data_IF_136860978043
#
_entry.id   IF_136860978043
#
_cell.length_a   1.000
_cell.length_b   1.000
_cell.length_c   1.000
_cell.angle_alpha   90.00
_cell.angle_beta   90.00
_cell.angle_gamma   90.00
#
_symmetry.space_group_name_H-M   'P 1'
#
loop_
_entity.id
_entity.type
_entity.pdbx_description
1 polymer ?
#
# COMPACT_ATOMS: atom_id res chain seq x y z
N UNK A 1 -8.13 -11.81 2.96
CA UNK A 1 -9.79 -10.81 3.28
C UNK A 1 -8.60 -9.20 2.51
N UNK A 2 -9.12 -8.72 1.50
CA UNK A 2 -8.57 -7.80 1.49
C UNK A 2 -9.49 -6.19 2.14
N UNK A 3 -9.25 -5.52 3.16
CA UNK A 3 -10.21 -4.69 3.28
C UNK A 3 -9.73 -3.36 2.53
N UNK A 4 -10.59 -2.41 1.58
CA UNK A 4 -10.14 -1.74 0.44
C UNK A 4 -10.73 -0.50 1.26
N UNK A 5 -10.09 0.85 2.03
CA UNK A 5 -10.63 1.80 2.34
C UNK A 5 -11.52 2.29 1.54
N UNK A 6 -12.99 3.12 2.03
CA UNK A 6 -13.50 4.01 0.59
C UNK A 6 -13.50 5.41 1.40
N UNK A 7 -13.36 6.09 2.61
CA UNK A 7 -13.33 7.06 3.08
C UNK A 7 -11.96 6.80 3.92
N UNK A 8 -11.75 8.35 4.42
CA UNK A 8 -11.01 8.87 5.26
C UNK A 8 -10.53 8.31 6.65
N UNK A 9 -11.66 8.47 7.54
CA UNK A 9 -11.97 7.44 8.44
C UNK A 9 -11.07 5.97 8.46
N UNK A 10 -11.56 4.99 7.06
CA UNK A 10 -11.86 3.65 6.97
C UNK A 10 -9.87 3.51 6.56
N UNK A 11 -9.29 4.71 6.18
CA UNK A 11 -7.64 4.54 5.60
C UNK A 11 -7.34 4.45 7.27
N UNK A 12 -7.69 5.79 7.92
CA UNK A 12 -7.29 5.74 9.47
C UNK A 12 -6.87 4.48 9.88
N UNK A 13 -7.88 3.58 10.07
CA UNK A 13 -8.46 2.56 10.95
C UNK A 13 -7.10 1.23 9.64
N UNK A 14 -7.03 1.26 8.53
CA UNK A 14 -6.18 0.48 8.02
C UNK A 14 -4.67 0.73 8.18
N UNK A 15 -4.30 2.39 8.60
CA UNK A 15 -2.92 2.61 9.25
C UNK A 15 -2.95 1.93 9.98
N UNK A 16 -3.58 2.26 11.08
CA UNK A 16 -3.16 1.95 12.28
C UNK A 16 -3.04 0.13 12.18
N UNK A 17 -3.60 -0.42 11.59
CA UNK A 17 -3.77 -1.82 11.60
C UNK A 17 -2.14 -2.18 10.74
N UNK A 18 -1.96 -1.69 9.88
CA UNK A 18 -0.25 -1.82 9.36
C UNK A 18 0.50 -1.20 10.54
N UNK A 19 0.61 -0.54 10.89
CA UNK A 19 0.92 0.16 12.03
C UNK A 19 1.29 -0.88 12.81
N UNK A 20 0.29 -1.91 13.63
CA UNK A 20 0.34 -2.80 14.73
C UNK A 20 0.97 -3.88 13.99
N UNK A 21 0.83 -4.32 13.50
CA UNK A 21 1.20 -5.12 11.94
C UNK A 21 3.31 -4.72 12.06
N UNK A 22 3.76 -4.20 11.52
CA UNK A 22 4.82 -3.49 11.47
C UNK A 22 5.53 -3.95 13.43
N UNK A 23 4.84 -3.23 14.13
CA UNK A 23 5.37 -3.85 15.78
C UNK A 23 5.35 -5.00 16.05
N UNK A 24 4.47 -6.17 15.35
CA UNK A 24 4.46 -7.22 15.70
C UNK A 24 5.12 -7.99 14.94
N UNK A 25 5.43 -7.87 13.58
CA UNK A 25 6.24 -8.65 12.52
C UNK A 25 7.21 -7.66 11.47
N UNK A 26 6.84 -6.60 12.43
CA UNK A 26 8.02 -5.65 11.08
C UNK A 26 9.23 -6.38 10.76
N UNK A 27 10.16 -7.13 11.40
CA UNK A 27 10.95 -7.66 10.89
C UNK A 27 10.84 -8.34 9.68
N UNK A 28 10.03 -8.83 9.89
CA UNK A 28 9.59 -10.24 8.48
C UNK A 28 9.00 -9.52 6.90
N UNK A 29 8.73 -7.98 7.45
CA UNK A 29 8.83 -7.40 6.67
C UNK A 29 9.70 -7.22 5.22
N UNK A 30 9.88 -7.12 3.63
CA UNK A 30 10.86 -7.05 2.72
C UNK A 30 11.29 -5.65 3.20
N UNK A 31 10.71 -4.62 3.64
CA UNK A 31 10.79 -3.06 3.54
C UNK A 31 10.95 -2.60 4.48
N UNK A 32 11.47 -3.09 5.77
CA UNK A 32 11.50 -2.38 7.08
C UNK A 32 11.72 -1.73 7.65
N UNK A 33 12.42 -1.14 6.93
CA UNK A 33 13.21 0.38 7.14
C UNK A 33 12.95 1.47 6.66
N UNK A 34 12.78 2.89 6.48
CA UNK A 34 11.81 3.78 6.13
C UNK A 34 12.34 4.04 4.45
N UNK A 35 13.95 3.96 4.76
CA UNK A 35 14.51 4.72 3.17
C UNK A 35 13.81 3.42 2.41
N UNK A 36 14.16 1.84 3.03
CA UNK A 36 13.45 1.22 1.72
C UNK A 36 12.08 1.12 1.06
N UNK A 37 11.07 1.32 2.65
CA UNK A 37 9.68 1.41 2.79
C UNK A 37 9.21 2.68 1.13
N UNK A 38 10.33 4.07 1.96
CA UNK A 38 9.83 4.63 0.27
C UNK A 38 9.87 4.22 -1.12
N UNK A 39 11.44 3.63 -1.15
CA UNK A 39 11.77 3.40 -1.95
C UNK A 39 10.87 2.72 -3.04
N UNK A 40 10.46 1.49 -2.30
CA UNK A 40 9.38 0.45 -2.70
C UNK A 40 7.96 1.09 -2.97
N UNK A 41 7.47 2.28 -2.33
CA UNK A 41 6.55 2.76 -2.45
C UNK A 41 6.42 3.41 -3.64
N UNK A 42 7.52 4.43 -4.18
CA UNK A 42 7.90 5.37 -5.20
C UNK A 42 7.41 4.09 -6.39
N UNK A 43 8.41 2.73 -6.49
CA UNK A 43 8.55 2.25 -7.25
C UNK A 43 7.09 1.62 -7.83
N UNK A 44 6.20 0.75 -6.63
CA UNK A 44 5.19 0.03 -6.54
C UNK A 44 4.20 1.71 -7.24
N UNK A 45 3.91 3.14 -7.13
CA UNK A 45 3.53 4.18 -7.53
C UNK A 45 3.76 3.90 -9.22
N UNK A 46 4.57 4.11 -9.48
CA UNK A 46 5.20 4.26 -11.12
C UNK A 46 4.52 2.83 -11.82
N UNK A 47 4.22 1.57 -10.78
CA UNK A 47 4.29 0.65 -11.96
C UNK A 47 2.76 -0.27 -12.36
N UNK A 48 2.27 1.45 -11.12
CA UNK A 48 0.83 0.28 -10.43
C UNK A 48 0.01 0.54 -11.98
N UNK A 49 -0.23 1.88 -12.92
CA UNK A 49 -1.34 1.35 -14.18
C UNK A 49 -0.83 -0.44 -14.66
N UNK A 50 0.35 -0.91 -14.51
CA UNK A 50 0.25 -2.34 -15.05
C UNK A 50 -0.48 -3.08 -14.51
N UNK A 51 -0.50 -2.64 -12.75
CA UNK A 51 -1.44 -3.28 -12.13
C UNK A 51 -2.36 -3.49 -11.88
N UNK A 52 -3.26 -2.51 -12.00
CA UNK A 52 -4.41 -2.53 -12.43
C UNK A 52 -4.91 -2.80 -14.15
N UNK A 53 -4.19 -2.84 -14.70
CA UNK A 53 -4.15 -3.05 -15.67
C UNK A 53 -4.39 -4.79 -16.12
N UNK A 54 -3.78 -5.37 -15.18
CA UNK A 54 -3.21 -6.68 -15.06
C UNK A 54 -4.80 -7.77 -14.31
N UNK A 55 -5.51 -6.52 -13.37
CA UNK A 55 -6.44 -6.59 -12.24
C UNK A 55 -8.01 -6.45 -13.23
N UNK A 56 -7.38 -6.36 -14.51
CA UNK A 56 -9.05 -5.45 -14.92
C UNK A 56 -9.41 -4.43 -14.49
N UNK A 57 -8.77 -3.27 -14.16
CA UNK A 57 -9.41 -2.43 -13.03
C UNK A 57 -9.02 -0.79 -14.08
N UNK A 58 -9.49 0.08 -13.56
CA UNK A 58 -9.11 1.17 -14.22
C UNK A 58 -8.51 1.80 -13.07
N UNK A 59 -7.10 2.47 -13.33
CA UNK A 59 -6.08 3.45 -12.20
C UNK A 59 -7.06 4.64 -12.10
N UNK A 60 -7.42 5.17 -10.57
CA UNK A 60 -7.81 6.18 -10.67
C UNK A 60 -6.84 7.58 -11.11
N UNK A 61 -7.08 8.24 -11.55
CA UNK A 61 -6.57 10.00 -12.35
C UNK A 61 -5.96 10.49 -11.19
N UNK A 62 -6.24 10.14 -10.06
CA UNK A 62 -5.90 11.63 -9.40
C UNK A 62 -5.89 10.92 -7.70
N UNK A 63 -5.87 8.86 -7.67
CA UNK A 63 -5.67 8.27 -6.49
C UNK A 63 -6.76 9.00 -6.26
N UNK A 64 -7.28 7.41 -4.78
CA UNK A 64 -8.46 7.29 -4.39
C UNK A 64 -7.77 6.74 -2.76
N UNK A 65 -8.73 6.66 -1.43
CA UNK A 65 -8.62 5.66 -0.25
C UNK A 65 -7.82 4.39 -1.03
N UNK A 66 -8.52 3.64 -1.36
CA UNK A 66 -8.34 2.43 -1.82
C UNK A 66 -6.99 2.50 -2.46
N UNK A 67 -6.31 3.30 -3.74
CA UNK A 67 -5.33 3.01 -4.38
C UNK A 67 -4.51 3.68 -3.45
N UNK A 68 -3.97 4.59 -2.44
CA UNK A 68 -2.94 5.03 -1.38
C UNK A 68 -3.27 3.48 -0.19
N UNK A 69 -4.10 2.92 0.09
CA UNK A 69 -4.20 1.86 1.19
C UNK A 69 -3.28 0.44 0.36
N UNK A 70 -3.43 0.43 -1.00
CA UNK A 70 -2.73 -0.48 -1.91
C UNK A 70 -1.45 -0.62 -1.97
N UNK A 71 -0.98 1.12 -2.19
CA UNK A 71 0.44 1.30 -2.38
C UNK A 71 1.04 1.29 -1.00
N UNK A 72 0.51 1.59 -0.12
CA UNK A 72 1.18 1.22 1.28
C UNK A 72 1.58 -0.19 1.92
N UNK A 73 0.00 -1.09 1.41
CA UNK A 73 0.60 -2.09 1.70
C UNK A 73 1.33 -2.66 0.45
N UNK A 74 1.91 -2.38 -0.43
CA UNK A 74 2.39 -2.92 -1.61
C UNK A 74 3.45 -2.45 -1.38
N UNK A 75 3.93 -1.54 -0.53
CA UNK A 75 5.46 -1.05 -0.01
C UNK A 75 6.52 -1.79 1.02
N UNK A 76 5.61 -2.48 1.77
CA UNK A 76 6.22 -3.64 2.71
C UNK A 76 7.05 -4.81 1.78
N UNK A 77 6.59 -4.91 0.49
CA UNK A 77 6.82 -6.16 0.15
C UNK A 77 7.73 -5.71 -1.60
N UNK A 78 7.10 -4.92 -1.94
CA UNK A 78 7.61 -4.52 -3.15
C UNK A 78 9.41 -4.24 -3.23
N UNK A 79 9.46 -5.01 -4.69
CA UNK A 79 11.22 -4.77 -5.31
C UNK A 79 11.34 -4.17 -6.27
#
# INVERSE_FOLDING_TARGET
MSFEPRSREELVSFLQDLHQEFRARGDEWENNTLDGFLEALAAWVHDSPGAYRHAGEHIPSDGDWAFMARALHAATVYE
#
